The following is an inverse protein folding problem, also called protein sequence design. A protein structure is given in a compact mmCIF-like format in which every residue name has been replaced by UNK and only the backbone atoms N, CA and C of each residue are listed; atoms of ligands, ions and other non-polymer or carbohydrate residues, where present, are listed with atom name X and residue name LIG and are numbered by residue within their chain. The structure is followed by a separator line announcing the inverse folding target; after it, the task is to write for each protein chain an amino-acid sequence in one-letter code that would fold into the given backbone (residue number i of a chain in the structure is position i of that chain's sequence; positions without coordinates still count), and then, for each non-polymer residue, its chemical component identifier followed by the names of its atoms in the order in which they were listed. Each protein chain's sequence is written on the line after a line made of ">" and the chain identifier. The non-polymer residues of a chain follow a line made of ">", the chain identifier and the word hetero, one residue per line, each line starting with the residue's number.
data_IF_197624826221
#
_entry.id   IF_197624826221
#
_cell.length_a   1.000
_cell.length_b   1.000
_cell.length_c   1.000
_cell.angle_alpha   90.00
_cell.angle_beta   90.00
_cell.angle_gamma   90.00
#
_symmetry.space_group_name_H-M   'P 1'
#
loop_
_entity.id
_entity.type
_entity.pdbx_description
1 polymer ?
#
# COMPACT_ATOMS: atom_id res chain seq x y z
N UNK A 1 -17.65 24.96 -1.81
CA UNK A 1 -16.44 25.16 -2.84
C UNK A 1 -17.29 25.07 -4.21
N UNK A 2 -16.54 25.62 -4.82
CA UNK A 2 -17.12 25.53 -6.62
C UNK A 2 -16.31 24.71 -7.27
N UNK A 3 -16.53 23.66 -7.43
CA UNK A 3 -16.44 22.62 -8.78
C UNK A 3 -16.54 23.04 -10.08
N UNK A 4 -15.45 23.17 -10.83
CA UNK A 4 -15.90 22.80 -12.25
C UNK A 4 -15.43 21.43 -12.74
N UNK A 5 -16.68 21.64 -13.94
CA UNK A 5 -16.27 20.61 -14.41
C UNK A 5 -16.53 20.47 -16.09
N UNK A 6 -16.01 19.60 -16.54
CA UNK A 6 -15.53 19.54 -18.10
C UNK A 6 -15.65 18.48 -18.99
N UNK A 7 -16.31 18.45 -19.51
CA UNK A 7 -16.98 17.42 -20.89
C UNK A 7 -16.94 16.95 -21.83
N UNK A 8 -16.46 16.04 -22.84
CA UNK A 8 -15.96 15.91 -24.02
C UNK A 8 -14.73 15.35 -24.54
N UNK A 9 -13.84 15.70 -25.13
CA UNK A 9 -12.82 15.66 -26.07
C UNK A 9 -12.11 17.03 -25.47
N UNK A 10 -11.21 16.85 -24.66
CA UNK A 10 -10.15 17.82 -23.83
C UNK A 10 -8.57 17.81 -24.72
N UNK A 11 -8.17 18.32 -25.64
CA UNK A 11 -7.29 18.05 -26.22
C UNK A 11 -5.45 19.04 -25.33
N UNK A 12 -4.58 18.62 -26.22
CA UNK A 12 -2.83 19.16 -25.69
C UNK A 12 -2.82 21.04 -25.15
N UNK A 13 -3.88 21.79 -26.13
CA UNK A 13 -4.01 23.06 -26.28
C UNK A 13 -4.81 23.41 -24.98
N UNK A 14 -6.00 22.94 -24.95
CA UNK A 14 -7.38 23.37 -24.01
C UNK A 14 -6.97 22.56 -22.91
N UNK A 15 -6.36 21.30 -22.36
CA UNK A 15 -5.85 20.85 -21.62
C UNK A 15 -4.42 22.07 -20.96
N UNK A 16 -3.12 22.01 -21.55
CA UNK A 16 -2.64 22.72 -21.31
C UNK A 16 -2.90 24.24 -20.41
N UNK A 17 -3.74 25.35 -21.27
CA UNK A 17 -4.49 26.15 -20.82
C UNK A 17 -5.05 25.88 -19.43
N UNK A 18 -5.90 24.84 -19.92
CA UNK A 18 -6.73 24.83 -18.33
C UNK A 18 -5.41 24.61 -17.09
N UNK A 19 -4.33 23.79 -17.14
CA UNK A 19 -3.64 23.67 -15.92
C UNK A 19 -2.56 24.21 -15.89
N UNK A 20 -2.54 25.94 -16.45
CA UNK A 20 -1.79 26.74 -16.41
C UNK A 20 -2.65 28.01 -15.81
N UNK A 21 -3.80 27.99 -15.83
CA UNK A 21 -4.54 28.96 -16.00
C UNK A 21 -5.92 28.99 -14.38
N UNK A 22 -5.94 27.69 -13.78
CA UNK A 22 -6.77 26.93 -12.72
C UNK A 22 -6.39 27.08 -11.79
N UNK A 23 -6.84 27.73 -10.76
CA UNK A 23 -6.04 27.55 -9.43
C UNK A 23 -5.87 26.56 -8.97
N UNK A 24 -4.56 25.83 -8.52
CA UNK A 24 -4.43 24.42 -7.51
C UNK A 24 -5.09 24.50 -6.43
N UNK A 25 -5.44 24.98 -5.85
CA UNK A 25 -5.84 25.10 -4.63
C UNK A 25 -7.26 24.94 -4.09
N UNK A 26 -7.80 24.54 -5.88
CA UNK A 26 -9.58 24.46 -5.91
C UNK A 26 -9.43 22.83 -6.45
N UNK A 27 -10.38 22.45 -6.38
CA UNK A 27 -10.97 20.97 -6.92
C UNK A 27 -11.39 21.09 -8.54
N UNK A 28 -10.57 19.97 -9.19
CA UNK A 28 -10.42 20.02 -10.78
C UNK A 28 -11.62 18.50 -10.65
N UNK A 29 -12.44 18.67 -11.87
CA UNK A 29 -12.99 17.47 -12.27
C UNK A 29 -12.97 17.36 -13.92
N UNK A 30 -12.43 16.31 -14.65
CA UNK A 30 -12.49 16.58 -15.88
C UNK A 30 -12.91 14.90 -16.65
N UNK A 31 -14.04 15.13 -16.87
CA UNK A 31 -15.12 14.31 -17.12
C UNK A 31 -15.01 14.27 -19.20
N UNK A 32 -13.81 13.93 -19.34
CA UNK A 32 -13.47 14.03 -20.92
C UNK A 32 -11.92 13.55 -21.62
N UNK A 33 -12.30 12.84 -22.51
CA UNK A 33 -10.52 12.12 -23.14
C UNK A 33 -10.10 13.35 -23.06
N UNK A 34 -8.86 12.84 -22.66
CA UNK A 34 -7.61 13.79 -22.81
C UNK A 34 -6.75 13.09 -23.98
N UNK A 35 -6.01 14.07 -24.58
CA UNK A 35 -5.55 13.41 -25.91
C UNK A 35 -4.26 14.09 -25.61
N UNK A 36 -3.77 14.83 -24.63
CA UNK A 36 -2.83 15.61 -24.05
C UNK A 36 -1.85 14.60 -23.73
N UNK A 37 -0.15 15.16 -23.72
CA UNK A 37 0.75 14.50 -23.07
C UNK A 37 0.57 15.41 -21.66
N UNK A 38 1.53 14.70 -20.86
CA UNK A 38 1.51 14.52 -19.18
C UNK A 38 1.64 16.30 -19.01
N UNK A 39 1.28 16.99 -18.33
CA UNK A 39 1.56 18.58 -17.87
C UNK A 39 2.30 18.55 -16.08
N UNK A 40 3.22 19.76 -16.45
CA UNK A 40 3.58 19.64 -14.63
C UNK A 40 2.56 19.65 -13.50
N UNK A 41 1.45 20.89 -14.11
CA UNK A 41 0.54 20.77 -13.08
C UNK A 41 -0.81 20.26 -12.87
N UNK A 42 -0.84 18.83 -13.62
CA UNK A 42 -1.81 18.03 -13.27
C UNK A 42 -2.26 17.35 -12.34
N UNK A 43 -1.04 17.15 -11.49
CA UNK A 43 -1.34 16.17 -10.54
C UNK A 43 -0.81 17.69 -8.87
N UNK A 44 -0.85 18.83 -9.15
CA UNK A 44 -0.73 19.66 -7.69
C UNK A 44 -2.15 20.09 -7.52
N UNK A 45 -2.99 20.00 -8.12
CA UNK A 45 -4.39 20.40 -7.47
C UNK A 45 -4.83 19.92 -6.16
N UNK A 46 -5.64 20.33 -5.31
CA UNK A 46 -5.93 20.20 -3.76
C UNK A 46 -6.41 19.18 -4.16
N UNK A 47 -7.55 19.14 -5.00
CA UNK A 47 -8.09 17.55 -5.19
C UNK A 47 -8.75 17.73 -6.45
N UNK A 48 -8.66 16.31 -7.55
CA UNK A 48 -8.71 16.21 -8.60
C UNK A 48 -9.47 14.41 -9.06
N UNK A 49 -10.27 14.97 -9.86
CA UNK A 49 -10.95 13.72 -10.46
C UNK A 49 -10.84 13.35 -12.12
N UNK A 50 -10.12 12.59 -12.78
CA UNK A 50 -9.65 12.18 -14.21
C UNK A 50 -10.75 11.28 -14.45
N UNK A 51 -11.79 11.33 -15.44
CA UNK A 51 -12.46 10.09 -15.51
C UNK A 51 -12.14 9.27 -16.73
N UNK A 52 -11.55 9.65 -17.07
CA UNK A 52 -10.33 9.03 -18.21
C UNK A 52 -9.06 9.38 -17.98
N UNK A 53 -9.00 8.33 -16.90
CA UNK A 53 -7.24 8.65 -16.62
C UNK A 53 -6.28 7.26 -17.05
N UNK A 54 -6.62 6.87 -18.22
CA UNK A 54 -5.49 6.15 -19.05
C UNK A 54 -4.12 6.23 -19.77
N UNK A 55 -3.66 7.66 -19.51
CA UNK A 55 -2.26 8.24 -19.79
C UNK A 55 -2.32 9.00 -18.58
N UNK A 56 -2.45 8.26 -17.27
CA UNK A 56 -1.65 8.48 -15.82
C UNK A 56 -0.93 7.28 -15.97
N UNK A 57 0.65 7.01 -15.48
CA UNK A 57 1.03 6.24 -14.74
C UNK A 57 1.21 6.05 -13.91
N UNK A 58 2.25 5.16 -13.27
CA UNK A 58 2.17 4.94 -11.99
C UNK A 58 3.42 6.08 -11.35
N UNK A 59 4.35 6.46 -12.31
CA UNK A 59 5.01 7.49 -11.57
C UNK A 59 4.47 8.64 -11.58
N UNK A 60 3.37 9.21 -12.58
CA UNK A 60 2.35 9.65 -11.61
C UNK A 60 2.22 10.16 -10.28
N UNK A 61 1.16 8.95 -10.44
CA UNK A 61 0.82 8.65 -9.05
C UNK A 61 1.64 8.76 -7.90
N UNK A 62 3.05 8.41 -8.00
CA UNK A 62 4.06 8.30 -7.04
C UNK A 62 4.69 9.86 -6.65
N UNK A 63 4.28 10.35 -7.72
CA UNK A 63 4.75 11.67 -8.01
C UNK A 63 3.85 12.44 -7.14
N UNK A 64 2.42 12.53 -6.71
CA UNK A 64 1.70 13.12 -6.12
C UNK A 64 2.10 13.38 -4.79
N UNK A 65 1.84 14.82 -4.60
CA UNK A 65 2.04 15.76 -3.06
C UNK A 65 1.04 16.58 -2.37
N UNK A 66 0.03 16.16 -3.06
CA UNK A 66 -1.73 16.72 -2.90
C UNK A 66 -2.05 15.91 -1.91
N UNK A 67 -2.56 16.89 -0.70
CA UNK A 67 -2.97 16.20 0.62
C UNK A 67 -3.97 16.42 0.34
N UNK A 68 -5.02 16.09 -0.49
CA UNK A 68 -6.49 15.66 -0.37
C UNK A 68 -7.07 14.51 -0.84
N UNK A 69 -7.81 14.60 -2.09
CA UNK A 69 -8.42 13.57 -2.72
C UNK A 69 -7.92 13.39 -4.03
N UNK A 70 -7.88 12.04 -4.75
CA UNK A 70 -7.74 11.97 -5.67
C UNK A 70 -8.63 10.65 -6.11
N UNK A 71 -8.94 11.22 -7.58
CA UNK A 71 -10.05 10.28 -7.91
C UNK A 71 -9.53 9.75 -9.99
N UNK A 72 -9.12 8.61 -9.94
CA UNK A 72 -9.16 7.85 -11.49
C UNK A 72 -9.57 7.09 -11.98
N UNK A 73 -10.83 7.50 -13.24
CA UNK A 73 -11.73 6.59 -13.53
C UNK A 73 -10.93 5.63 -14.78
N UNK A 74 -11.36 4.52 -14.87
CA UNK A 74 -10.32 4.08 -16.29
C UNK A 74 -9.46 4.08 -16.32
N UNK A 75 -8.47 3.80 -15.38
CA UNK A 75 -7.47 3.66 -15.13
C UNK A 75 -6.23 2.69 -16.04
N UNK A 76 -4.91 2.49 -16.77
CA UNK A 76 -4.27 1.41 -17.26
C UNK A 76 -4.01 0.39 -15.98
N UNK A 77 -4.11 0.49 -14.81
CA UNK A 77 -3.89 0.04 -13.11
C UNK A 77 -3.66 -1.20 -13.70
N UNK A 78 -3.05 -1.83 -13.40
CA UNK A 78 -3.05 -3.70 -12.67
C UNK A 78 -2.85 -3.81 -11.68
N UNK A 79 -3.35 -4.90 -10.64
CA UNK A 79 -3.35 -5.54 -9.71
C UNK A 79 -2.07 -5.38 -9.33
N UNK A 80 -0.69 -5.65 -9.61
CA UNK A 80 0.45 -5.24 -9.80
C UNK A 80 1.15 -3.84 -9.49
N UNK A 81 0.39 -3.00 -10.44
CA UNK A 81 0.63 -1.47 -10.13
C UNK A 81 -0.02 -0.83 -8.80
N UNK A 82 -1.36 -1.37 -8.15
CA UNK A 82 -1.94 -1.22 -7.23
C UNK A 82 -0.86 -1.76 -6.16
N UNK A 83 -0.82 -2.73 -6.57
CA UNK A 83 0.77 -3.65 -5.32
C UNK A 83 1.83 -2.69 -5.07
N UNK A 84 2.38 -2.59 -6.03
CA UNK A 84 3.41 -1.34 -6.19
C UNK A 84 3.16 0.09 -5.37
N UNK A 85 2.08 0.54 -6.05
CA UNK A 85 2.28 1.74 -5.45
C UNK A 85 1.24 1.76 -3.24
N UNK A 86 1.26 0.35 -3.21
CA UNK A 86 1.18 0.60 -1.63
C UNK A 86 1.95 0.32 -0.69
N UNK A 87 2.99 -0.53 -1.54
CA UNK A 87 4.60 -0.60 -1.37
C UNK A 87 5.36 0.61 -1.24
N UNK A 88 5.35 1.44 -2.14
CA UNK A 88 5.60 2.92 -2.63
C UNK A 88 5.35 3.95 -1.35
N UNK A 89 4.14 3.53 -0.71
CA UNK A 89 3.15 4.55 0.44
C UNK A 89 4.08 4.43 1.28
N UNK A 90 3.87 2.94 2.06
CA UNK A 90 4.41 2.26 3.20
C UNK A 90 5.95 2.91 3.69
N UNK A 91 6.63 3.01 2.40
CA UNK A 91 8.22 3.47 2.24
C UNK A 91 8.47 4.57 2.15
N UNK A 92 7.71 5.49 1.49
CA UNK A 92 7.70 7.00 1.77
C UNK A 92 7.59 7.53 2.70
N UNK A 93 8.48 8.73 2.79
CA UNK A 93 9.25 9.52 4.17
C UNK A 93 7.87 10.36 3.80
N UNK A 94 6.94 11.27 2.97
CA UNK A 94 6.39 12.46 2.81
C UNK A 94 5.01 11.83 2.40
N UNK A 95 3.98 12.74 2.95
CA UNK A 95 2.55 12.54 3.07
C UNK A 95 2.11 12.61 1.74
N UNK A 96 1.64 11.65 1.08
CA UNK A 96 1.68 11.52 -0.56
C UNK A 96 -0.26 12.25 -0.92
N UNK A 97 -1.14 11.72 -0.38
CA UNK A 97 -2.46 12.41 -0.47
C UNK A 97 -3.34 11.15 0.51
N UNK A 98 -4.49 11.84 1.37
CA UNK A 98 -5.25 11.48 2.03
C UNK A 98 -6.08 9.93 1.71
N UNK A 99 -6.61 10.37 0.54
CA UNK A 99 -7.82 9.29 0.04
C UNK A 99 -6.93 9.31 -2.01
N UNK A 100 -7.15 8.22 -2.20
CA UNK A 100 -7.04 7.83 -3.47
C UNK A 100 -7.88 6.69 -4.02
N UNK A 101 -9.18 6.85 -4.67
CA UNK A 101 -9.55 6.27 -5.60
C UNK A 101 -9.11 5.71 -6.80
N UNK A 102 -9.22 4.35 -7.42
CA UNK A 102 -9.12 3.88 -8.76
C UNK A 102 -10.34 3.08 -9.32
N UNK A 103 -10.56 3.08 -10.56
CA UNK A 103 -11.61 2.03 -11.22
C UNK A 103 -10.67 2.07 -12.44
N UNK A 104 -9.97 1.09 -12.33
CA UNK A 104 -9.45 0.35 -14.05
C UNK A 104 -10.32 0.04 -14.89
N UNK A 105 -9.57 -0.18 -15.92
CA UNK A 105 -10.39 -0.35 -17.33
C UNK A 105 -11.42 -1.46 -17.46
N UNK A 106 -12.67 -1.38 -18.26
CA UNK A 106 -13.45 -2.29 -18.23
C UNK A 106 -12.53 -3.62 -18.73
N UNK A 107 -13.22 -4.99 -18.07
CA UNK A 107 -12.62 -5.75 -17.84
C UNK A 107 -11.31 -6.80 -17.47
N UNK A 108 -10.57 -5.50 -16.08
CA UNK A 108 -9.67 -5.78 -15.36
C UNK A 108 -10.78 -6.18 -14.29
N UNK A 109 -9.88 -7.36 -13.78
CA UNK A 109 -10.65 -8.09 -12.28
C UNK A 109 -9.85 -7.43 -10.84
N UNK A 110 -10.38 -7.25 -10.31
CA UNK A 110 -9.42 -6.88 -8.87
C UNK A 110 -9.39 -8.22 -8.41
N UNK A 111 -7.74 -8.87 -8.02
CA UNK A 111 -7.55 -9.51 -7.44
C UNK A 111 -7.01 -9.32 -6.02
N UNK A 112 -6.96 -9.81 -4.88
CA UNK A 112 -7.29 -9.13 -3.76
C UNK A 112 -5.69 -9.93 -3.44
N UNK A 113 -5.43 -11.07 -3.34
CA UNK A 113 -4.09 -11.67 -3.19
C UNK A 113 -2.87 -11.21 -4.00
N UNK A 114 -3.59 -10.93 -5.47
CA UNK A 114 -2.24 -10.03 -5.94
C UNK A 114 -1.86 -8.88 -5.44
N UNK A 115 -3.29 -7.98 -5.28
CA UNK A 115 -2.67 -6.48 -4.68
C UNK A 115 -1.99 -6.21 -3.45
N UNK A 116 -2.18 -7.34 -2.46
CA UNK A 116 -2.04 -7.41 -0.86
C UNK A 116 -0.39 -8.56 -1.25
N UNK A 117 -0.21 -9.08 -2.03
CA UNK A 117 0.99 -10.16 -1.96
C UNK A 117 2.25 -8.96 -1.39
N UNK A 118 2.98 -9.90 -0.36
CA UNK A 118 4.37 -9.87 0.28
C UNK A 118 3.97 -8.19 1.17
N UNK A 119 2.57 -7.59 1.10
CA UNK A 119 2.81 -6.44 2.26
C UNK A 119 2.01 -7.37 3.54
N UNK A 120 2.67 -6.57 4.55
CA UNK A 120 2.26 -6.57 5.84
C UNK A 120 0.79 -5.68 6.10
N UNK A 121 -0.08 -6.83 6.11
CA UNK A 121 -1.12 -6.23 6.49
C UNK A 121 -2.36 -6.62 7.75
N UNK A 122 -3.48 -6.38 7.70
CA UNK A 122 -4.35 -6.61 8.37
C UNK A 122 -5.58 -6.23 8.32
N UNK A 123 -6.61 -7.26 8.53
CA UNK A 123 -7.68 -7.44 8.18
C UNK A 123 -8.87 -6.77 9.58
N UNK A 124 -9.79 -5.81 9.59
CA UNK A 124 -10.15 -5.33 10.75
C UNK A 124 -11.59 -5.77 10.61
N UNK A 125 -12.22 -6.39 10.99
CA UNK A 125 -13.95 -6.59 10.78
C UNK A 125 -14.62 -5.44 11.76
N UNK A 126 -13.34 -5.07 12.93
CA UNK A 126 -14.27 -4.05 13.74
C UNK A 126 -14.30 -2.38 13.61
N UNK A 127 -13.27 -2.11 12.53
CA UNK A 127 -12.87 -0.82 13.00
C UNK A 127 -13.84 -0.44 11.39
N UNK A 128 -13.26 -0.83 10.73
CA UNK A 128 -13.66 -0.33 8.65
C UNK A 128 -14.14 -2.10 8.33
N UNK A 129 -15.13 -1.85 8.21
CA UNK A 129 -15.66 -3.39 7.56
C UNK A 129 -14.89 -3.72 6.37
N UNK A 130 -13.95 -4.58 6.22
CA UNK A 130 -13.60 -5.39 4.87
C UNK A 130 -12.52 -4.69 4.65
N UNK A 131 -12.05 -3.53 5.26
CA UNK A 131 -10.73 -2.67 4.88
C UNK A 131 -9.20 -3.88 5.60
N UNK A 132 -8.37 -3.65 4.30
CA UNK A 132 -6.89 -4.09 4.96
C UNK A 132 -6.45 -2.54 5.47
N UNK A 133 -5.49 -3.13 6.35
CA UNK A 133 -5.21 -1.71 7.19
C UNK A 133 -3.36 -2.43 7.14
N UNK A 134 -2.34 -1.10 7.22
CA UNK A 134 -1.36 -1.30 6.51
C UNK A 134 -0.42 -0.28 7.57
N UNK A 135 0.97 -0.25 7.86
CA UNK A 135 1.81 0.15 8.29
C UNK A 135 2.38 1.05 7.78
N UNK A 136 2.29 2.77 7.32
CA UNK A 136 3.56 3.92 6.39
C UNK A 136 4.71 3.72 7.64
N UNK A 137 5.29 4.59 7.14
CA UNK A 137 7.24 4.78 7.65
C UNK A 137 6.75 5.63 8.98
N UNK A 138 6.35 5.11 10.28
CA UNK A 138 5.96 5.96 11.35
C UNK A 138 6.89 7.29 12.03
N UNK A 139 8.14 7.28 11.54
CA UNK A 139 8.82 8.24 11.79
C UNK A 139 8.96 9.21 11.03
N UNK A 140 8.56 9.77 9.84
CA UNK A 140 8.61 10.44 9.27
C UNK A 140 7.14 11.10 8.26
N UNK A 141 6.08 10.67 8.56
CA UNK A 141 4.26 10.78 8.49
C UNK A 141 3.79 11.33 9.28
N UNK A 142 3.47 12.55 8.97
CA UNK A 142 1.79 12.23 9.73
C UNK A 142 0.58 11.31 9.40
N UNK A 143 0.30 10.75 8.34
CA UNK A 143 -0.61 9.62 8.28
C UNK A 143 0.31 8.11 8.02
N UNK A 144 0.30 8.05 9.36
CA UNK A 144 1.13 6.69 9.11
C UNK A 144 0.58 5.50 9.32
N UNK A 145 -1.49 5.35 9.07
CA UNK A 145 -2.12 4.23 8.83
C UNK A 145 -2.76 4.23 7.52
N UNK A 146 -2.54 3.45 6.74
CA UNK A 146 -3.12 2.88 5.67
C UNK A 146 -4.17 2.09 5.52
N UNK A 147 -5.34 2.48 5.01
CA UNK A 147 -6.41 1.55 4.82
C UNK A 147 -6.35 1.06 3.12
N UNK A 148 -6.92 -0.05 2.81
CA UNK A 148 -7.39 -0.76 1.23
C UNK A 148 -8.62 -1.08 1.36
N UNK A 149 -9.49 -0.75 0.76
CA UNK A 149 -11.06 -1.31 0.59
C UNK A 149 -11.36 -1.54 -0.95
N UNK A 150 -11.32 -3.47 -1.75
CA UNK A 150 -12.16 -3.41 -2.79
C UNK A 150 -13.13 -3.47 -2.39
N UNK A 151 -13.84 -2.99 -3.48
CA UNK A 151 -15.46 -2.84 -4.18
C UNK A 151 -15.23 -3.42 -5.53
N UNK A 152 -15.52 -5.15 -5.81
CA UNK A 152 -15.33 -6.11 -6.56
C UNK A 152 -16.72 -5.70 -7.44
N UNK A 153 -17.83 -5.23 -6.98
CA UNK A 153 -19.01 -4.38 -7.69
C UNK A 153 -18.54 -3.55 -8.52
N UNK A 154 -18.03 -2.64 -8.22
CA UNK A 154 -17.47 -1.10 -9.09
C UNK A 154 -16.25 -1.15 -9.10
N UNK A 155 -15.62 -2.26 -9.22
CA UNK A 155 -14.13 -2.57 -9.66
C UNK A 155 -13.22 -1.44 -9.20
N UNK A 156 -13.55 -0.98 -8.09
CA UNK A 156 -12.83 0.21 -7.24
C UNK A 156 -12.05 -0.11 -6.42
N UNK A 157 -11.16 0.41 -6.42
CA UNK A 157 -9.70 0.50 -5.11
C UNK A 157 -9.81 1.89 -4.34
N UNK A 158 -10.17 1.66 -3.14
CA UNK A 158 -10.16 2.96 -2.33
C UNK A 158 -9.01 2.37 -1.42
N UNK A 159 -8.07 3.57 -1.55
CA UNK A 159 -6.93 3.77 -0.32
C UNK A 159 -7.28 5.37 0.46
N UNK A 160 -7.23 5.15 1.81
CA UNK A 160 -7.29 6.43 2.87
C UNK A 160 -6.16 5.88 3.51
N UNK A 161 -6.26 7.20 4.37
CA UNK A 161 -5.06 7.23 4.91
C UNK A 161 -4.69 8.45 6.42
N UNK A 162 -5.05 7.74 7.63
CA UNK A 162 -4.84 8.21 8.58
C UNK A 162 -4.53 8.31 9.86
N UNK A 163 -4.31 9.61 10.24
CA UNK A 163 -3.54 10.37 11.44
C UNK A 163 -3.50 9.03 12.53
N UNK A 164 -2.52 8.85 13.16
CA UNK A 164 -2.44 7.50 14.58
C UNK A 164 -3.50 8.30 15.48
N UNK A 165 -3.94 7.57 15.70
CA UNK A 165 -5.13 7.90 16.87
C UNK A 165 -5.58 6.46 17.84
N UNK A 166 -5.35 6.71 18.66
CA UNK A 166 -6.04 5.59 19.97
C UNK A 166 -6.45 4.42 19.95
N UNK A 167 -7.43 5.08 18.62
CA UNK A 167 -8.60 3.80 18.46
C UNK A 167 -7.87 2.89 17.34
N UNK A 168 -6.76 3.07 16.81
CA UNK A 168 -5.90 1.94 16.10
C UNK A 168 -4.56 1.61 16.96
N UNK A 169 -4.62 1.58 18.09
CA UNK A 169 -3.74 1.15 18.82
C UNK A 169 -3.69 -0.35 18.58
N UNK A 170 -4.74 -1.12 18.99
CA UNK A 170 -4.70 -2.32 18.34
C UNK A 170 -4.47 -3.25 16.95
N UNK A 171 -4.71 -2.12 16.28
CA UNK A 171 -4.70 -2.44 14.44
C UNK A 171 -3.11 -2.11 14.78
N UNK A 172 -2.39 -1.27 15.21
CA UNK A 172 -0.39 -0.87 15.08
C UNK A 172 -0.21 -2.26 15.66
N UNK A 173 -0.83 -2.54 16.63
CA UNK A 173 0.11 -3.60 17.98
C UNK A 173 0.36 -4.79 17.10
N UNK A 174 -1.28 -4.74 16.11
CA UNK A 174 -1.25 -6.41 15.32
C UNK A 174 -0.31 -6.21 14.11
N UNK A 175 -0.31 -4.96 13.36
CA UNK A 175 0.34 -4.90 12.42
C UNK A 175 2.10 -5.12 12.11
N UNK A 176 3.01 -4.82 13.79
CA UNK A 176 3.86 -4.80 14.12
C UNK A 176 4.11 -6.45 14.41
N UNK A 177 3.09 -6.90 15.06
CA UNK A 177 3.48 -8.47 15.31
C UNK A 177 3.27 -9.37 14.26
N UNK A 178 2.89 -8.67 13.42
CA UNK A 178 2.43 -9.18 11.92
C UNK A 178 4.01 -9.19 11.11
N UNK A 179 4.39 -8.13 10.81
CA UNK A 179 5.88 -7.75 11.02
C UNK A 179 7.05 -8.15 10.83
N UNK A 180 7.09 -8.17 12.77
CA UNK A 180 7.83 -9.52 13.54
C UNK A 180 7.78 -10.72 12.97
N UNK A 181 6.59 -11.27 13.03
CA UNK A 181 5.94 -12.88 12.67
C UNK A 181 7.28 -13.52 10.93
N UNK A 182 6.68 -12.33 10.13
CA UNK A 182 7.07 -12.87 8.52
C UNK A 182 8.91 -11.92 8.86
N UNK A 183 9.72 -11.75 9.57
CA UNK A 183 10.42 -11.08 9.91
C UNK A 183 11.47 -12.90 10.58
N UNK A 184 11.08 -13.55 11.65
CA UNK A 184 11.08 -14.27 12.00
C UNK A 184 11.30 -15.90 11.00
N UNK A 185 9.70 -15.95 10.25
CA UNK A 185 10.17 -16.64 9.02
C UNK A 185 11.23 -16.84 8.15
N UNK A 186 11.77 -15.67 7.54
CA UNK A 186 12.23 -15.51 6.60
C UNK A 186 13.55 -15.62 7.30
N UNK A 187 13.64 -15.65 9.28
CA UNK A 187 15.40 -15.87 9.50
C UNK A 187 15.40 -17.09 9.83
N UNK A 188 14.15 -18.17 10.24
CA UNK A 188 14.10 -19.37 9.95
C UNK A 188 14.33 -20.47 8.73
N UNK A 189 13.93 -19.54 8.09
CA UNK A 189 14.43 -19.93 6.53
C UNK A 189 15.81 -19.55 6.11
N UNK A 190 16.67 -18.80 6.51
CA UNK A 190 18.18 -18.20 6.01
C UNK A 190 18.91 -19.24 6.82
N UNK A 191 18.38 -19.47 8.30
CA UNK A 191 18.86 -20.78 9.12
C UNK A 191 19.01 -22.07 8.55
N UNK A 192 18.20 -22.28 7.72
CA UNK A 192 18.00 -23.38 7.28
C UNK A 192 19.15 -23.91 5.73
N UNK A 193 18.77 -22.72 5.47
CA UNK A 193 20.19 -22.55 4.13
C UNK A 193 21.59 -22.48 4.67
N UNK A 194 21.78 -21.88 5.66
CA UNK A 194 23.15 -21.79 6.65
C UNK A 194 23.69 -23.18 6.60
N UNK A 195 22.16 -23.91 7.46
CA UNK A 195 22.76 -25.55 8.09
C UNK A 195 23.04 -25.67 6.64
N UNK A 196 22.44 -26.42 5.40
CA UNK A 196 22.53 -27.13 4.45
C UNK A 196 23.94 -26.95 3.96
N UNK A 197 24.15 -25.51 4.13
CA UNK A 197 25.84 -24.96 3.14
C UNK A 197 26.85 -25.41 3.91
N UNK A 198 26.67 -25.12 5.11
CA UNK A 198 27.47 -25.98 6.57
C UNK A 198 27.72 -26.96 6.37
N UNK A 199 26.78 -27.80 6.39
CA UNK A 199 26.66 -29.28 6.25
C UNK A 199 27.94 -29.53 4.97
N UNK A 200 28.30 -29.05 3.77
CA UNK A 200 29.22 -29.37 2.92
C UNK A 200 30.18 -29.34 3.29
N UNK A 201 30.56 -27.65 4.21
CA UNK A 201 31.70 -26.94 4.38
C UNK A 201 32.53 -26.75 5.27
N UNK A 202 31.90 -27.33 6.24
CA UNK A 202 32.28 -27.11 7.44
C UNK A 202 32.96 -28.73 7.82
N UNK A 203 34.53 -28.27 8.55
CA UNK A 203 34.72 -28.87 9.50
C UNK A 203 34.42 -29.77 10.53
N UNK A 204 34.41 -31.08 10.43
CA UNK A 204 33.75 -32.37 11.87
C UNK A 204 33.39 -30.96 13.49
N UNK A 205 34.63 -30.36 13.81
CA UNK A 205 34.97 -29.71 14.69
C UNK A 205 34.10 -28.43 14.61
N UNK A 206 33.87 -27.45 13.64
CA UNK A 206 33.28 -26.41 13.86
C UNK A 206 31.49 -26.61 13.05
N UNK A 207 31.04 -27.80 12.52
CA UNK A 207 30.31 -28.24 12.68
C UNK A 207 29.16 -28.15 13.94
N UNK A 208 29.87 -29.42 14.37
CA UNK A 208 29.11 -29.38 15.80
C UNK A 208 28.81 -28.09 16.65
N UNK A 209 29.32 -27.15 16.82
CA UNK A 209 29.15 -25.51 17.37
C UNK A 209 28.56 -25.24 16.72
N UNK A 210 28.18 -25.00 15.59
CA UNK A 210 27.62 -24.36 14.47
C UNK A 210 25.94 -24.27 14.64
N UNK A 211 25.84 -26.35 14.56
CA UNK A 211 24.68 -26.98 14.30
C UNK A 211 23.83 -26.33 15.85
N UNK A 212 24.66 -26.60 16.82
CA UNK A 212 24.15 -25.86 18.50
C UNK A 212 23.61 -24.75 18.46
N UNK A 213 24.53 -23.70 17.89
CA UNK A 213 23.60 -22.00 17.75
C UNK A 213 22.84 -22.13 16.82
N UNK A 214 22.76 -22.82 15.43
CA UNK A 214 21.33 -22.46 14.73
C UNK A 214 20.19 -23.51 15.49
N UNK A 215 20.45 -24.22 16.45
CA UNK A 215 19.59 -25.34 16.88
C UNK A 215 18.61 -24.09 18.24
N UNK A 216 19.49 -23.33 18.48
CA UNK A 216 18.93 -22.70 19.79
C UNK A 216 18.73 -21.43 19.33
N UNK A 217 19.17 -21.08 18.31
CA UNK A 217 18.65 -19.67 17.85
C UNK A 217 16.97 -20.22 17.14
N UNK A 218 16.74 -21.42 16.34
CA UNK A 218 15.69 -21.93 16.21
C UNK A 218 14.37 -22.17 17.18
N UNK A 219 15.01 -22.43 18.52
CA UNK A 219 14.33 -22.75 19.29
C UNK A 219 13.96 -21.34 19.94
N UNK A 220 14.58 -20.53 20.22
CA UNK A 220 14.35 -18.85 20.54
C UNK A 220 13.31 -18.38 19.64
N UNK A 221 13.15 -18.50 18.30
CA UNK A 221 12.77 -18.29 17.05
C UNK A 221 11.09 -18.98 17.62
N UNK A 222 10.79 -19.87 17.52
CA UNK A 222 9.94 -20.52 17.38
C UNK A 222 8.78 -20.23 18.94
N UNK A 223 9.61 -20.15 20.00
CA UNK A 223 9.04 -19.43 20.94
C UNK A 223 8.81 -18.24 21.14
N UNK A 224 9.39 -17.45 20.23
CA UNK A 224 8.72 -16.34 20.01
C UNK A 224 7.61 -15.69 18.84
N UNK A 225 7.83 -17.15 18.07
CA UNK A 225 6.27 -17.24 17.14
C UNK A 225 4.42 -17.60 17.84
N UNK A 226 5.44 -18.37 19.40
CA UNK A 226 4.20 -19.00 20.03
C UNK A 226 3.70 -17.72 20.51
N UNK A 227 4.24 -16.71 21.06
CA UNK A 227 4.07 -14.94 22.20
C UNK A 227 3.39 -15.02 20.99
N UNK A 228 3.97 -14.32 19.84
CA UNK A 228 2.97 -13.80 19.11
C UNK A 228 1.44 -14.09 18.67
N UNK A 229 1.61 -15.90 18.34
CA UNK A 229 0.49 -16.40 18.31
C UNK A 229 -0.66 -16.54 19.06
N UNK A 230 -0.23 -16.11 20.28
CA UNK A 230 -1.13 -15.34 21.34
C UNK A 230 -1.50 -14.30 22.18
N UNK A 231 -0.57 -13.81 21.00
CA UNK A 231 -1.29 -12.00 21.26
C UNK A 231 -1.82 -11.93 20.07
N UNK A 232 -2.35 -12.28 19.53
CA UNK A 232 -3.14 -11.90 17.78
C UNK A 232 -4.44 -12.74 18.84
N UNK A 233 -4.44 -14.32 19.10
CA UNK A 233 -5.70 -14.58 19.53
C UNK A 233 -6.52 -13.26 20.84
N UNK A 234 -5.26 -12.68 21.09
CA UNK A 234 -5.85 -12.07 22.72
C UNK A 234 -6.68 -10.38 21.98
N UNK A 235 -5.76 -10.10 21.00
CA UNK A 235 -6.33 -8.78 19.82
C UNK A 235 -7.64 -9.13 19.39
N UNK A 236 -8.06 -10.75 19.26
CA UNK A 236 -9.22 -10.46 18.41
C UNK A 236 -9.32 -10.73 17.16
N UNK A 237 -7.77 -10.53 16.20
CA UNK A 237 -7.09 -10.67 14.64
C UNK A 237 -6.78 -12.34 14.48
N UNK A 238 -7.62 -12.73 13.62
CA UNK A 238 -7.35 -14.37 12.83
C UNK A 238 -6.29 -13.91 12.32
N UNK A 239 -5.20 -15.56 12.56
CA UNK A 239 -4.04 -15.28 11.99
C UNK A 239 -4.17 -15.91 10.45
N UNK A 240 -5.32 -15.82 9.96
CA UNK A 240 -5.37 -16.29 8.71
C UNK A 240 -4.60 -15.75 7.32
N UNK A 241 -3.53 -15.48 6.98
CA UNK A 241 -2.79 -15.73 6.05
C UNK A 241 -1.30 -15.53 6.48
#
# INVERSE_FOLDING_TARGET
>A
MSTREIRGIVDSEYFNFLMENVNLNKKLLIDAHITANRHPNAFKFRSFEYLDARWVTLDDLKSIRNRCWVTLVNTIFTCEDINDFINFWIKSENDLMERLKITPANGVVLDTDIILKGIPNIKSEKLIPSAFFFLGNENQKKFSIGTLVLDHECRTVSFEVFERQEYFNDVVSSLKLKQKKIGLEKRKTEINIIEKEGLKNWNLYIRDQKIKETRLEKEAIETELNTIRNEFIRLGTSDHQ
#
